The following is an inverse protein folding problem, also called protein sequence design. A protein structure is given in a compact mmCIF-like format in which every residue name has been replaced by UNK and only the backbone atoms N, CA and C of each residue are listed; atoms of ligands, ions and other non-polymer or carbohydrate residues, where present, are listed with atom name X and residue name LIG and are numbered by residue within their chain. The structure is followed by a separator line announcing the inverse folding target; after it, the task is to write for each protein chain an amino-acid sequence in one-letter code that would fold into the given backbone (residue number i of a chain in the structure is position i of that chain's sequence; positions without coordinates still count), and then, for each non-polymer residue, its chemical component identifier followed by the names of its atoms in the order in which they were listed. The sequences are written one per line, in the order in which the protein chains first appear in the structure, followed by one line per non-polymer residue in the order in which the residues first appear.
data_IF_732628406472
#
_entry.id   IF_732628406472
#
_cell.length_a   1.000
_cell.length_b   1.000
_cell.length_c   1.000
_cell.angle_alpha   90.00
_cell.angle_beta   90.00
_cell.angle_gamma   90.00
#
_symmetry.space_group_name_H-M   'P 1'
#
loop_
_entity.id
_entity.type
_entity.pdbx_description
1 polymer ?
#
# COMPACT_ATOMS: atom_id res chain seq x y z
N UNK A 1 -10.03 25.98 40.59
CA UNK A 1 -10.50 24.52 39.19
C UNK A 1 -10.22 25.26 38.00
N UNK A 2 -9.28 24.23 37.10
CA UNK A 2 -9.29 24.97 35.67
C UNK A 2 -10.83 25.43 35.14
N UNK A 3 -11.01 26.54 34.48
CA UNK A 3 -11.91 26.52 33.90
C UNK A 3 -12.09 25.38 32.57
N UNK A 4 -13.20 24.67 32.35
CA UNK A 4 -13.14 24.01 31.35
C UNK A 4 -13.70 24.94 30.26
N UNK A 5 -12.83 24.64 29.25
CA UNK A 5 -12.74 25.51 27.37
C UNK A 5 -13.40 24.25 26.61
N UNK A 6 -14.09 25.04 25.38
CA UNK A 6 -14.41 24.21 24.54
C UNK A 6 -13.81 24.26 23.35
N UNK A 7 -13.15 23.74 22.32
CA UNK A 7 -13.01 23.75 21.04
C UNK A 7 -14.10 23.10 20.48
N UNK A 8 -14.18 23.87 19.07
CA UNK A 8 -15.35 23.24 18.01
C UNK A 8 -14.80 23.55 16.40
N UNK A 9 -14.50 22.31 15.82
CA UNK A 9 -13.71 21.99 14.20
C UNK A 9 -14.88 21.80 13.61
N UNK A 10 -15.34 22.62 12.51
CA UNK A 10 -16.42 22.97 11.72
C UNK A 10 -15.77 22.48 10.21
N UNK A 11 -16.90 22.66 9.29
CA UNK A 11 -16.96 22.45 7.73
C UNK A 11 -18.16 23.27 7.34
N UNK A 12 -18.15 24.09 6.90
CA UNK A 12 -19.60 24.94 6.18
C UNK A 12 -20.18 23.90 5.03
N UNK A 13 -19.76 23.29 4.38
CA UNK A 13 -20.06 22.50 3.52
C UNK A 13 -20.83 21.58 4.44
N UNK A 14 -20.77 21.26 5.77
CA UNK A 14 -21.78 20.29 6.39
C UNK A 14 -22.49 20.72 6.62
N UNK A 15 -23.86 19.78 6.58
CA UNK A 15 -25.45 20.71 7.18
C UNK A 15 -25.40 20.10 8.62
N UNK A 16 -24.50 19.34 9.44
CA UNK A 16 -24.82 19.03 10.61
C UNK A 16 -24.14 20.39 11.11
N UNK A 17 -22.99 20.81 10.51
CA UNK A 17 -22.42 21.68 10.99
C UNK A 17 -23.37 23.43 10.75
N UNK A 18 -23.93 23.46 9.79
CA UNK A 18 -24.86 24.58 9.64
C UNK A 18 -26.06 24.70 10.65
N UNK A 19 -26.40 23.34 11.03
CA UNK A 19 -27.50 23.15 12.32
C UNK A 19 -27.54 23.46 13.01
N UNK A 20 -25.76 23.11 14.18
CA UNK A 20 -25.41 23.74 15.16
C UNK A 20 -25.12 25.10 15.59
N UNK A 21 -25.05 25.63 14.36
CA UNK A 21 -24.58 27.11 14.70
C UNK A 21 -25.44 28.16 15.73
N UNK A 22 -26.67 27.52 16.15
CA UNK A 22 -26.94 28.71 16.91
C UNK A 22 -27.18 27.85 18.31
N UNK A 23 -26.31 26.62 18.45
CA UNK A 23 -25.74 26.13 19.78
C UNK A 23 -24.82 26.40 20.16
N UNK A 24 -23.76 26.58 19.19
CA UNK A 24 -22.49 26.91 19.22
C UNK A 24 -22.49 28.62 19.55
N UNK A 25 -23.69 29.29 18.86
CA UNK A 25 -23.23 30.65 19.65
C UNK A 25 -24.21 31.10 20.96
N UNK A 26 -25.13 29.88 21.29
CA UNK A 26 -25.27 29.80 22.88
C UNK A 26 -24.06 29.27 23.62
N UNK A 27 -23.86 28.52 23.40
CA UNK A 27 -22.56 27.63 23.53
C UNK A 27 -21.33 28.94 24.56
N UNK A 28 -20.57 29.58 23.26
CA UNK A 28 -19.89 30.64 23.44
C UNK A 28 -20.45 31.79 24.40
N UNK A 29 -22.19 31.75 24.38
CA UNK A 29 -22.14 33.03 25.31
C UNK A 29 -22.34 32.33 27.10
N UNK A 30 -22.01 31.11 27.39
CA UNK A 30 -22.05 30.37 28.78
C UNK A 30 -21.03 29.90 29.05
N UNK A 31 -19.81 29.96 27.95
CA UNK A 31 -18.58 28.96 28.21
C UNK A 31 -17.69 29.52 27.51
N UNK A 32 -16.35 29.66 27.59
CA UNK A 32 -14.76 29.71 26.79
C UNK A 32 -15.39 29.07 25.70
N UNK A 33 -15.40 29.21 24.34
CA UNK A 33 -15.36 28.34 23.47
C UNK A 33 -14.48 29.18 21.99
N UNK A 34 -13.79 28.39 21.71
CA UNK A 34 -13.13 28.50 20.25
C UNK A 34 -13.82 27.59 19.25
N UNK A 35 -14.13 28.28 18.02
CA UNK A 35 -13.99 27.86 16.56
C UNK A 35 -13.15 27.82 15.76
N UNK A 36 -13.37 27.02 15.16
CA UNK A 36 -12.05 26.29 14.19
C UNK A 36 -13.23 25.80 12.53
N UNK A 37 -12.13 26.27 11.59
CA UNK A 37 -13.47 26.21 9.99
C UNK A 37 -12.38 25.48 9.05
N UNK A 38 -12.84 24.27 9.08
CA UNK A 38 -11.51 23.74 7.81
C UNK A 38 -11.89 24.47 6.40
N UNK A 39 -12.66 24.86 5.91
CA UNK A 39 -13.14 25.51 4.52
C UNK A 39 -13.58 27.08 4.74
N UNK A 40 -14.26 27.92 5.62
CA UNK A 40 -14.84 28.98 5.49
C UNK A 40 -14.71 29.80 6.78
N UNK A 41 -13.43 30.74 7.17
CA UNK A 41 -13.25 31.13 9.13
C UNK A 41 -14.70 32.25 8.89
N UNK A 42 -15.63 32.55 7.68
CA UNK A 42 -16.39 33.66 8.36
C UNK A 42 -17.82 32.97 8.79
N UNK A 43 -17.39 31.38 8.35
CA UNK A 43 -18.62 30.38 9.23
C UNK A 43 -18.10 29.58 10.28
N UNK A 44 -19.15 30.10 11.70
CA UNK A 44 -20.55 30.21 11.71
C UNK A 44 -20.83 31.86 11.95
N UNK A 45 -21.53 32.96 11.03
CA UNK A 45 -21.97 33.85 11.44
C UNK A 45 -22.07 34.30 12.65
N UNK A 46 -23.07 33.67 12.97
CA UNK A 46 -23.93 33.61 14.33
C UNK A 46 -22.95 33.79 15.31
N UNK A 47 -22.05 33.34 15.45
CA UNK A 47 -20.48 33.39 16.62
C UNK A 47 -19.59 34.50 16.15
N UNK A 48 -19.68 35.17 14.98
CA UNK A 48 -18.55 36.28 14.25
C UNK A 48 -17.71 35.45 13.74
N UNK A 49 -18.14 34.28 13.50
CA UNK A 49 -16.77 33.22 12.56
C UNK A 49 -16.24 32.43 13.22
N UNK A 50 -15.06 31.78 12.67
CA UNK A 50 -14.28 30.85 13.09
C UNK A 50 -12.67 30.83 12.99
N UNK A 51 -11.86 30.47 13.59
CA UNK A 51 -10.75 30.88 13.23
C UNK A 51 -10.39 29.88 11.96
N UNK A 52 -9.15 30.08 11.55
CA UNK A 52 -8.80 29.48 10.02
C UNK A 52 -7.92 28.62 10.37
N UNK A 53 -8.70 27.37 9.98
CA UNK A 53 -7.90 26.17 9.60
C UNK A 53 -7.84 25.45 8.47
N UNK A 54 -7.81 26.15 7.42
CA UNK A 54 -8.13 25.32 5.81
C UNK A 54 -6.65 24.82 5.87
N UNK A 55 -5.44 25.10 6.56
CA UNK A 55 -3.85 24.92 6.55
C UNK A 55 -4.34 23.11 7.47
N UNK A 56 -5.77 22.90 7.87
CA UNK A 56 -5.58 21.48 8.48
C UNK A 56 -4.41 21.70 9.78
N UNK A 57 -4.07 22.03 10.37
CA UNK A 57 -2.82 21.79 10.97
C UNK A 57 -3.38 21.90 12.39
N UNK A 58 -4.65 22.28 13.09
CA UNK A 58 -5.49 21.88 14.14
C UNK A 58 -6.39 20.58 14.05
N UNK A 59 -7.01 20.58 12.77
CA UNK A 59 -7.76 18.94 13.08
C UNK A 59 -7.31 17.93 12.43
N UNK A 60 -5.88 18.28 12.38
CA UNK A 60 -4.70 17.34 12.03
C UNK A 60 -4.43 16.70 13.74
N UNK A 61 -4.03 17.58 14.46
CA UNK A 61 -3.40 17.68 15.75
C UNK A 61 -4.37 16.93 16.65
N UNK A 62 -5.58 17.33 16.30
CA UNK A 62 -6.72 16.83 17.02
C UNK A 62 -7.15 15.27 16.75
N UNK A 63 -6.75 15.06 15.53
CA UNK A 63 -7.35 13.87 14.89
C UNK A 63 -8.57 13.46 14.45
N UNK A 64 -9.00 14.88 14.10
CA UNK A 64 -10.45 14.75 13.56
C UNK A 64 -10.78 14.11 12.36
N UNK A 65 -11.76 13.07 12.70
CA UNK A 65 -12.60 12.53 11.36
C UNK A 65 -13.82 12.56 10.98
N UNK A 66 -14.17 13.33 11.82
CA UNK A 66 -16.06 13.73 11.12
C UNK A 66 -16.11 15.45 12.18
N UNK A 67 -16.60 15.89 11.22
CA UNK A 67 -17.65 17.11 11.84
C UNK A 67 -19.00 17.49 11.97
N UNK A 68 -19.47 18.40 12.68
CA UNK A 68 -18.70 18.99 14.18
C UNK A 68 -18.17 18.15 14.80
N UNK A 69 -17.00 18.70 15.21
CA UNK A 69 -16.14 18.08 16.54
C UNK A 69 -16.16 19.03 17.46
N UNK A 70 -16.87 18.63 18.97
CA UNK A 70 -16.47 19.02 19.91
C UNK A 70 -15.75 18.59 21.14
N UNK A 71 -14.65 19.44 21.20
CA UNK A 71 -13.99 18.99 22.27
C UNK A 71 -13.90 19.76 23.72
N UNK A 72 -13.84 18.99 24.79
CA UNK A 72 -13.71 19.76 26.12
C UNK A 72 -12.32 19.36 26.76
N UNK A 73 -11.32 20.64 26.88
CA UNK A 73 -9.99 20.72 27.54
C UNK A 73 -10.17 20.80 28.53
N UNK A 74 -9.31 20.82 29.32
CA UNK A 74 -9.49 20.88 30.99
C UNK A 74 -7.08 21.32 31.13
N UNK A 75 -6.83 22.12 31.87
CA UNK A 75 -5.41 22.47 31.57
C UNK A 75 -4.63 22.55 30.60
N UNK A 76 -4.96 22.49 29.46
CA UNK A 76 -4.36 21.83 27.73
C UNK A 76 -4.79 20.79 27.36
N UNK A 77 -5.18 19.87 28.09
CA UNK A 77 -5.47 18.42 27.54
C UNK A 77 -6.65 18.49 27.18
N UNK A 78 -7.07 17.53 26.28
CA UNK A 78 -8.73 17.04 25.70
C UNK A 78 -9.15 15.87 27.11
N UNK A 79 -10.02 16.24 27.40
CA UNK A 79 -10.70 15.48 27.95
C UNK A 79 -11.99 14.43 27.89
N UNK A 80 -12.56 14.98 27.08
CA UNK A 80 -13.70 14.85 26.09
C UNK A 80 -13.92 14.84 24.63
N UNK A 81 -14.66 14.29 24.15
CA UNK A 81 -14.83 14.59 22.23
C UNK A 81 -16.24 14.08 22.44
N UNK A 82 -17.45 14.70 21.49
CA UNK A 82 -18.18 14.08 20.27
C UNK A 82 -17.83 14.71 19.05
N UNK A 83 -18.87 13.61 18.32
CA UNK A 83 -18.47 14.02 16.41
C UNK A 83 -20.07 13.77 16.70
N UNK A 84 -20.55 15.20 15.41
CA UNK A 84 -21.37 15.01 14.84
C UNK A 84 -22.50 15.55 15.90
N UNK A 85 -23.40 15.59 15.65
CA UNK A 85 -24.64 16.29 16.78
C UNK A 85 -25.69 15.36 17.24
N UNK A 86 -25.34 14.87 18.69
CA UNK A 86 -26.20 14.73 20.07
C UNK A 86 -26.51 15.33 20.96
N UNK A 87 -27.89 15.57 21.43
CA UNK A 87 -27.60 16.40 22.10
C UNK A 87 -27.52 15.70 23.47
N UNK A 88 -27.40 14.50 24.01
CA UNK A 88 -27.01 14.23 24.79
C UNK A 88 -26.10 14.22 25.56
N UNK A 89 -24.99 13.82 23.90
CA UNK A 89 -23.81 13.78 24.37
C UNK A 89 -23.41 15.24 24.42
N UNK A 90 -23.85 16.50 24.07
CA UNK A 90 -23.74 17.51 23.88
C UNK A 90 -23.37 18.34 25.37
N UNK A 91 -24.92 17.85 26.18
CA UNK A 91 -25.06 18.19 27.34
C UNK A 91 -24.12 17.51 28.03
N UNK A 92 -24.17 16.06 27.84
CA UNK A 92 -23.32 15.58 29.07
C UNK A 92 -21.51 16.32 28.98
N UNK A 93 -21.16 16.38 27.54
CA UNK A 93 -19.40 17.04 27.36
C UNK A 93 -19.65 18.59 28.28
N UNK A 94 -20.89 19.25 27.86
CA UNK A 94 -20.74 20.55 28.26
C UNK A 94 -21.44 21.00 29.57
N UNK A 95 -21.77 20.08 30.06
CA UNK A 95 -22.68 20.09 31.40
C UNK A 95 -24.10 21.24 31.28
N UNK A 96 -24.16 21.46 30.36
CA UNK A 96 -25.16 21.85 29.84
C UNK A 96 -26.59 21.29 29.40
N UNK A 97 -27.90 21.13 30.31
CA UNK A 97 -28.90 20.45 30.50
C UNK A 97 -29.98 20.51 29.05
N UNK A 98 -29.92 21.96 29.14
CA UNK A 98 -30.97 22.31 27.68
C UNK A 98 -30.44 22.83 26.49
N UNK A 99 -29.12 22.07 26.14
CA UNK A 99 -28.62 22.66 24.92
C UNK A 99 -29.55 21.71 23.49
N UNK A 100 -29.65 22.89 22.67
CA UNK A 100 -30.27 23.09 21.33
C UNK A 100 -31.53 21.88 21.63
N UNK A 101 -32.16 22.42 22.44
CA UNK A 101 -33.72 21.89 22.41
C UNK A 101 -34.75 21.81 21.88
N UNK A 102 -34.31 23.16 20.44
CA UNK A 102 -35.19 23.16 19.05
C UNK A 102 -34.30 22.44 17.91
N UNK A 103 -33.24 21.48 18.11
CA UNK A 103 -32.94 20.92 17.02
C UNK A 103 -33.14 18.91 17.37
N UNK A 104 -32.95 17.91 16.15
CA UNK A 104 -33.41 16.72 16.75
C UNK A 104 -32.52 16.44 17.83
N UNK A 105 -33.11 15.31 18.18
CA UNK A 105 -31.77 14.21 19.03
C UNK A 105 -30.81 14.35 18.49
N UNK A 106 -30.68 13.34 17.58
CA UNK A 106 -28.87 13.53 16.69
C UNK A 106 -29.15 13.36 15.33
N UNK A 107 -27.89 14.12 14.80
CA UNK A 107 -27.87 14.62 13.11
C UNK A 107 -26.29 13.65 13.07
N UNK A 108 -25.68 12.53 11.92
CA UNK A 108 -24.43 12.34 11.82
C UNK A 108 -24.02 13.89 11.24
N UNK A 109 -22.54 13.44 11.40
CA UNK A 109 -21.60 14.39 10.96
C UNK A 109 -20.94 14.33 9.27
N UNK A 110 -20.27 15.21 8.92
CA UNK A 110 -20.21 14.89 7.62
C UNK A 110 -18.14 14.68 7.69
N UNK A 111 -17.99 13.84 7.10
CA UNK A 111 -16.14 13.04 7.07
C UNK A 111 -15.61 14.98 7.48
N UNK A 112 -14.34 14.82 7.94
CA UNK A 112 -13.27 16.46 7.87
C UNK A 112 -12.71 15.60 6.82
N UNK A 113 -12.31 16.86 6.20
CA UNK A 113 -11.54 17.44 4.94
C UNK A 113 -9.99 16.55 5.68
N UNK A 114 -9.30 16.87 6.72
CA UNK A 114 -8.17 15.07 6.63
C UNK A 114 -8.56 14.10 6.49
N UNK A 115 -9.52 13.47 5.89
CA UNK A 115 -9.67 12.53 5.79
C UNK A 115 -10.37 12.41 4.06
N UNK A 116 -10.04 13.49 3.31
CA UNK A 116 -10.17 13.35 2.10
C UNK A 116 -9.14 12.29 1.72
N UNK A 117 -9.94 11.87 0.18
CA UNK A 117 -8.42 10.98 -0.65
C UNK A 117 -7.32 11.42 -0.96
N UNK A 118 -6.56 10.84 0.17
CA UNK A 118 -4.94 10.92 0.22
C UNK A 118 -4.66 12.32 1.14
N UNK A 119 -5.37 12.95 1.54
CA UNK A 119 -4.96 14.20 2.40
C UNK A 119 -4.36 13.77 3.52
N UNK A 120 -4.73 12.39 4.25
CA UNK A 120 -3.60 11.56 5.18
C UNK A 120 -2.61 11.76 5.25
N UNK A 121 -2.13 11.08 4.24
CA UNK A 121 -0.51 11.12 3.25
C UNK A 121 -0.13 12.51 3.89
N UNK A 122 -0.65 13.24 2.89
CA UNK A 122 -0.47 14.79 2.77
C UNK A 122 -0.07 15.63 4.01
N UNK A 123 -0.90 15.39 4.93
CA UNK A 123 -1.18 15.90 6.34
C UNK A 123 0.61 15.60 6.94
N UNK A 124 0.67 14.25 7.25
CA UNK A 124 1.17 12.94 7.52
C UNK A 124 2.39 14.06 7.12
N UNK A 125 2.83 14.00 5.73
CA UNK A 125 4.19 14.85 5.56
C UNK A 125 4.55 16.27 5.82
N UNK A 126 3.06 16.86 5.32
CA UNK A 126 3.26 18.47 6.23
C UNK A 126 3.53 18.40 7.38
N UNK A 127 3.23 18.08 8.34
CA UNK A 127 3.60 17.79 10.04
C UNK A 127 4.08 17.05 10.21
N UNK A 128 5.20 16.50 9.17
CA UNK A 128 6.60 15.68 9.85
C UNK A 128 6.48 14.70 10.62
N UNK A 129 4.87 14.11 10.81
CA UNK A 129 4.63 12.82 11.44
C UNK A 129 5.17 11.65 10.27
N UNK A 130 5.38 11.84 9.21
CA UNK A 130 6.38 10.54 8.02
C UNK A 130 7.21 11.49 7.30
N UNK A 131 8.59 10.96 7.46
CA UNK A 131 9.26 11.01 7.32
C UNK A 131 10.58 10.55 6.10
N UNK A 132 10.06 10.78 5.04
CA UNK A 132 11.26 9.64 4.14
C UNK A 132 12.77 10.03 4.73
N UNK A 133 13.89 8.41 4.18
CA UNK A 133 15.22 9.32 4.68
C UNK A 133 15.44 9.13 2.89
N UNK A 134 15.29 8.77 2.28
CA UNK A 134 15.49 8.58 1.17
C UNK A 134 15.63 9.98 0.27
N UNK A 135 17.62 10.34 -0.29
CA UNK A 135 17.57 11.67 -0.59
C UNK A 135 16.47 12.18 -2.06
N UNK A 136 16.09 13.22 -1.64
CA UNK A 136 14.92 13.65 -2.92
C UNK A 136 15.95 14.19 -4.15
N UNK A 137 15.20 13.87 -5.16
CA UNK A 137 15.58 13.94 -6.97
C UNK A 137 14.68 14.88 -7.11
N UNK A 138 14.69 16.21 -7.13
CA UNK A 138 14.29 17.37 -8.10
C UNK A 138 14.65 17.20 -9.54
N UNK A 139 13.19 17.10 -10.46
CA UNK A 139 13.41 16.88 -12.09
C UNK A 139 12.54 17.86 -12.28
N UNK A 140 13.23 18.71 -13.06
CA UNK A 140 12.62 19.99 -13.53
C UNK A 140 11.17 19.70 -14.21
N UNK A 141 10.41 21.13 -14.01
CA UNK A 141 8.66 20.84 -14.73
C UNK A 141 8.16 20.63 -15.76
N UNK A 142 9.31 20.87 -16.70
CA UNK A 142 9.16 20.88 -18.03
C UNK A 142 9.67 19.01 -18.30
N UNK A 143 10.95 18.19 -17.64
CA UNK A 143 10.89 16.89 -18.17
C UNK A 143 9.96 16.15 -17.77
N UNK A 144 10.52 15.32 -19.22
CA UNK A 144 9.09 13.62 -18.33
C UNK A 144 9.98 12.82 -17.43
N UNK A 145 9.34 13.02 -16.16
CA UNK A 145 9.76 12.21 -15.39
C UNK A 145 9.96 10.50 -15.50
N UNK A 146 9.27 9.66 -16.74
CA UNK A 146 9.37 8.71 -17.13
C UNK A 146 10.87 8.36 -18.06
N UNK A 147 11.19 9.09 -18.91
CA UNK A 147 12.27 9.56 -19.55
C UNK A 147 13.81 9.82 -18.20
N UNK A 148 13.35 10.66 -17.39
CA UNK A 148 14.21 10.68 -16.35
C UNK A 148 14.59 9.29 -15.85
N UNK A 149 13.58 8.75 -15.19
CA UNK A 149 13.98 7.21 -14.59
C UNK A 149 14.41 6.50 -15.67
N UNK A 150 14.19 6.48 -16.54
CA UNK A 150 14.68 6.20 -18.19
C UNK A 150 16.40 6.02 -17.94
N UNK A 151 16.53 7.33 -18.44
CA UNK A 151 18.08 7.91 -18.64
C UNK A 151 19.34 7.52 -17.19
N UNK A 152 18.70 7.68 -16.14
CA UNK A 152 18.82 7.18 -14.92
C UNK A 152 19.02 5.73 -14.00
N UNK A 153 18.66 5.00 -15.43
CA UNK A 153 18.55 3.48 -15.16
C UNK A 153 17.74 3.21 -14.18
N UNK A 154 16.76 3.66 -13.61
CA UNK A 154 15.95 3.35 -13.10
C UNK A 154 15.09 2.58 -12.70
N UNK A 155 14.27 2.83 -14.76
CA UNK A 155 12.94 1.79 -15.06
C UNK A 155 14.19 0.49 -15.73
N UNK A 156 13.20 -0.46 -16.09
CA UNK A 156 13.30 -1.82 -16.66
C UNK A 156 13.02 -1.48 -17.74
N UNK A 157 13.04 -1.08 -18.38
CA UNK A 157 12.53 -0.88 -19.69
C UNK A 157 11.20 -0.29 -20.25
N UNK A 158 10.53 -0.81 -19.27
CA UNK A 158 8.50 0.08 -19.30
C UNK A 158 8.97 1.33 -18.53
N UNK A 159 7.16 2.22 -18.67
CA UNK A 159 7.10 3.30 -17.99
C UNK A 159 7.00 2.91 -16.98
N UNK A 160 7.28 3.72 -15.91
CA UNK A 160 7.17 3.93 -14.01
C UNK A 160 6.22 4.95 -13.99
N UNK A 161 5.66 4.67 -12.69
CA UNK A 161 5.36 5.27 -11.94
C UNK A 161 5.97 6.07 -10.92
N UNK A 162 5.78 7.38 -11.30
CA UNK A 162 6.88 8.16 -10.39
C UNK A 162 6.96 8.26 -9.28
N UNK A 163 8.22 7.87 -8.38
CA UNK A 163 7.57 7.69 -6.55
C UNK A 163 7.92 9.12 -6.02
N UNK A 164 6.87 10.22 -6.07
CA UNK A 164 6.33 11.23 -5.60
C UNK A 164 6.35 10.82 -4.06
N UNK A 165 6.43 11.76 -2.99
CA UNK A 165 6.76 11.62 -1.51
C UNK A 165 4.83 10.92 -1.19
N UNK A 166 3.45 11.60 -1.85
CA UNK A 166 3.07 11.54 -1.36
C UNK A 166 2.44 9.93 -1.64
N UNK A 167 2.83 9.78 -3.46
CA UNK A 167 3.06 8.28 -3.66
C UNK A 167 3.54 7.18 -2.82
N UNK A 168 4.40 7.26 -1.80
CA UNK A 168 5.50 6.51 -1.34
C UNK A 168 4.80 6.57 -0.31
N UNK A 169 4.07 7.84 0.54
CA UNK A 169 3.51 7.89 1.98
C UNK A 169 1.96 6.86 1.67
N UNK A 170 1.11 7.16 0.59
CA UNK A 170 0.16 6.20 0.18
C UNK A 170 0.82 5.26 0.29
N UNK A 171 2.19 4.29 -0.32
CA UNK A 171 2.35 3.26 -0.76
C UNK A 171 2.57 2.29 1.22
N UNK A 172 2.92 3.49 2.13
CA UNK A 172 3.38 3.07 3.35
C UNK A 172 2.61 2.83 3.99
N UNK A 173 1.26 3.44 3.56
CA UNK A 173 -0.75 2.93 4.70
C UNK A 173 -0.31 2.01 4.59
N UNK A 174 -0.34 1.24 3.43
CA UNK A 174 -0.29 -0.26 3.06
C UNK A 174 0.41 -1.73 4.22
N UNK A 175 1.04 -0.85 5.03
CA UNK A 175 1.73 -1.29 6.25
C UNK A 175 2.03 -0.81 7.39
N UNK A 176 1.80 -1.56 8.47
CA UNK A 176 2.10 -1.05 9.52
C UNK A 176 3.71 -1.05 10.25
N UNK A 177 4.41 -1.54 9.67
CA UNK A 177 6.16 -1.58 9.33
C UNK A 177 6.91 -0.06 9.10
N UNK A 178 7.83 0.09 10.36
CA UNK A 178 8.41 1.12 10.16
C UNK A 178 9.23 1.71 9.16
N UNK A 179 9.06 3.32 7.93
CA UNK A 179 9.65 3.55 6.99
C UNK A 179 10.97 3.33 6.95
N UNK A 180 11.86 3.56 8.22
CA UNK A 180 13.35 3.03 8.20
C UNK A 180 13.58 1.43 8.35
N UNK A 181 12.37 0.72 9.02
CA UNK A 181 13.16 -0.55 9.24
C UNK A 181 13.77 -1.60 8.06
N UNK A 182 14.77 -1.87 8.07
CA UNK A 182 15.60 -2.65 7.24
C UNK A 182 14.89 -3.66 7.42
N UNK A 183 15.11 -4.09 5.61
CA UNK A 183 14.45 -5.39 5.24
C UNK A 183 15.62 -6.81 4.94
N UNK A 184 16.70 -6.22 4.30
CA UNK A 184 18.15 -7.12 4.63
C UNK A 184 19.09 -6.31 3.64
N UNK A 185 20.07 -7.07 3.45
CA UNK A 185 21.11 -6.38 1.84
C UNK A 185 20.97 -7.23 0.79
N UNK A 186 20.22 -6.17 -0.08
CA UNK A 186 19.98 -6.86 -1.62
C UNK A 186 20.74 -7.29 -2.41
N UNK A 187 21.29 -8.03 -2.72
CA UNK A 187 22.34 -8.94 -3.16
C UNK A 187 22.29 -8.56 -4.78
N UNK A 188 22.79 -8.26 -5.85
CA UNK A 188 24.31 -8.67 -5.47
C UNK A 188 25.49 -7.51 -4.38
N UNK A 189 25.29 -6.28 -4.50
CA UNK A 189 25.24 -5.03 -4.17
C UNK A 189 25.48 -5.20 -2.61
N UNK A 190 24.84 -5.93 -1.66
CA UNK A 190 24.78 -6.13 -0.76
C UNK A 190 23.97 -4.46 -0.08
N UNK A 191 23.53 -3.49 -0.89
CA UNK A 191 23.25 -2.31 -0.41
C UNK A 191 21.72 -2.86 0.79
N UNK A 192 21.78 -2.05 1.90
CA UNK A 192 20.48 -1.88 2.59
C UNK A 192 19.22 -1.56 2.23
N UNK A 193 17.95 -2.45 1.91
CA UNK A 193 16.83 -2.38 1.78
C UNK A 193 15.95 -1.64 2.88
N UNK A 194 15.44 -0.58 2.81
CA UNK A 194 14.39 0.18 3.56
C UNK A 194 12.99 -0.69 3.29
N UNK A 195 11.94 -0.40 4.52
CA UNK A 195 10.70 -0.53 4.29
C UNK A 195 10.40 0.42 3.06
N UNK A 196 11.00 1.88 3.60
CA UNK A 196 11.09 3.03 2.65
C UNK A 196 11.40 2.63 0.99
N UNK A 197 12.56 2.40 0.90
CA UNK A 197 12.63 1.76 -0.46
C UNK A 197 12.15 0.54 -1.34
N UNK A 198 11.91 -0.55 -0.43
CA UNK A 198 10.97 -0.92 -1.12
C UNK A 198 9.45 -0.39 -1.79
N UNK A 199 8.79 0.57 -0.66
CA UNK A 199 7.74 1.37 -1.39
C UNK A 199 7.94 2.09 -2.25
N UNK A 200 9.33 2.48 -2.49
CA UNK A 200 9.58 3.95 -3.38
C UNK A 200 9.36 2.49 -4.66
N UNK A 201 10.12 1.13 -4.91
CA UNK A 201 10.37 0.63 -6.40
C UNK A 201 9.09 -0.06 -6.55
N UNK A 202 7.81 -0.07 -5.24
CA UNK A 202 6.77 -1.10 -5.23
C UNK A 202 6.01 0.34 -6.17
N UNK A 203 5.95 1.53 -5.80
CA UNK A 203 5.44 2.57 -6.42
C UNK A 203 6.35 2.79 -7.68
N UNK A 204 7.24 2.55 -8.07
CA UNK A 204 7.89 2.70 -9.35
C UNK A 204 6.71 1.24 -10.59
N UNK A 205 6.82 0.45 -9.82
CA UNK A 205 6.10 -0.79 -10.61
C UNK A 205 4.97 -0.38 -10.57
N UNK A 206 3.95 0.21 -10.11
CA UNK A 206 2.89 0.49 -10.16
C UNK A 206 1.94 -0.32 -8.83
N UNK A 207 2.36 -1.07 -8.33
CA UNK A 207 1.69 -1.50 -6.72
C UNK A 207 0.53 -0.65 -6.66
N UNK A 208 -0.58 -0.80 -5.75
CA UNK A 208 -1.35 -0.27 -5.06
C UNK A 208 -0.93 -0.96 -3.33
N UNK A 209 -1.37 -0.14 -2.61
CA UNK A 209 -0.76 -0.12 -1.29
C UNK A 209 -1.31 -1.28 -0.44
N UNK A 210 -2.71 -1.84 -0.87
CA UNK A 210 -3.14 -3.37 -0.37
C UNK A 210 -1.89 -3.97 -1.32
N UNK A 211 -1.49 -4.29 -1.85
CA UNK A 211 -0.20 -5.51 -2.86
C UNK A 211 0.99 -4.90 -1.80
N UNK A 212 1.25 -4.21 -1.05
CA UNK A 212 2.12 -3.74 -0.29
C UNK A 212 3.20 -4.63 0.45
N UNK A 213 2.59 -5.70 1.53
CA UNK A 213 2.72 -6.61 2.35
C UNK A 213 3.14 -8.03 1.55
N UNK A 214 2.16 -7.96 0.48
CA UNK A 214 2.90 -9.19 -0.38
C UNK A 214 4.04 -8.76 -0.96
N UNK A 215 4.63 -7.57 -1.54
CA UNK A 215 6.10 -7.30 -2.09
C UNK A 215 6.33 -7.47 -0.96
N UNK A 216 6.57 -6.84 0.52
CA UNK A 216 7.86 -7.14 1.43
C UNK A 216 7.80 -8.41 2.00
N UNK A 217 6.75 -9.51 1.61
CA UNK A 217 7.35 -10.98 2.00
C UNK A 217 7.82 -11.27 1.02
N UNK A 218 7.66 -10.70 -0.19
CA UNK A 218 8.29 -11.60 -1.71
C UNK A 218 10.03 -10.91 -1.48
N UNK A 219 10.60 -9.66 -0.83
CA UNK A 219 11.69 -8.97 -0.87
C UNK A 219 12.60 -9.93 0.78
N UNK A 220 11.63 -10.24 1.66
CA UNK A 220 12.15 -10.84 2.57
C UNK A 220 12.52 -12.92 2.25
N UNK A 221 11.41 -13.22 1.74
CA UNK A 221 11.67 -14.57 0.60
C UNK A 221 12.56 -14.23 0.15
N UNK A 222 13.33 -13.40 -1.13
CA UNK A 222 14.05 -13.35 -1.70
C UNK A 222 15.70 -13.01 -1.26
N UNK A 223 15.37 -12.64 0.55
CA UNK A 223 16.83 -12.82 0.88
C UNK A 223 17.39 -13.49 1.99
N UNK A 224 15.86 -15.07 1.67
CA UNK A 224 16.67 -16.06 2.62
C UNK A 224 18.20 -16.84 1.69
N UNK A 225 19.00 -17.30 2.63
CA UNK A 225 20.37 -18.14 1.99
C UNK A 225 20.04 -18.64 0.97
N UNK A 226 18.71 -19.86 1.65
CA UNK A 226 17.96 -20.91 0.07
C UNK A 226 17.56 -20.50 -1.21
N UNK A 227 17.34 -19.71 -0.89
CA UNK A 227 16.90 -19.04 -2.84
C UNK A 227 17.76 -18.53 -3.39
N UNK A 228 19.43 -17.95 -2.92
CA UNK A 228 20.19 -17.83 -3.49
C UNK A 228 20.08 -16.54 -4.41
N UNK A 229 19.65 -15.74 -4.08
CA UNK A 229 19.25 -14.28 -5.65
C UNK A 229 20.62 -14.22 -6.45
N UNK A 230 21.72 -13.99 -5.44
CA UNK A 230 22.57 -13.30 -6.04
C UNK A 230 23.59 -14.53 -7.38
N UNK A 231 23.14 -16.17 -6.67
CA UNK A 231 23.39 -17.04 -7.80
C UNK A 231 22.29 -16.85 -8.44
N UNK A 232 21.29 -16.74 -8.74
CA UNK A 232 20.30 -16.16 -9.54
C UNK A 232 20.92 -15.36 -10.95
N UNK A 233 21.00 -14.55 -10.26
CA UNK A 233 21.57 -13.03 -11.10
C UNK A 233 22.68 -13.02 -11.96
N UNK A 234 23.83 -14.40 -10.94
CA UNK A 234 25.09 -14.80 -11.46
C UNK A 234 24.95 -15.93 -12.81
N UNK A 235 23.90 -16.65 -12.87
CA UNK A 235 24.01 -17.39 -13.89
C UNK A 235 23.64 -17.35 -15.00
N UNK A 236 24.30 -18.07 -16.02
CA UNK A 236 24.37 -17.68 -17.46
C UNK A 236 22.75 -18.19 -17.63
N UNK A 237 22.09 -18.94 -16.96
CA UNK A 237 20.63 -19.79 -17.10
C UNK A 237 19.74 -18.35 -17.55
N UNK A 238 18.83 -18.73 -18.57
CA UNK A 238 17.46 -17.79 -18.57
C UNK A 238 16.77 -17.67 -17.37
N UNK A 239 16.87 -17.86 -16.16
CA UNK A 239 15.87 -18.34 -15.03
C UNK A 239 15.69 -16.52 -14.42
N UNK A 240 14.48 -16.99 -13.90
CA UNK A 240 14.34 -15.33 -12.77
C UNK A 240 13.57 -15.79 -11.65
N UNK A 241 13.45 -15.02 -10.75
CA UNK A 241 12.55 -15.41 -9.59
C UNK A 241 10.76 -15.79 -9.74
N UNK A 242 10.13 -16.78 -9.65
CA UNK A 242 8.89 -16.58 -9.92
C UNK A 242 8.33 -16.39 -8.11
N UNK A 243 7.21 -15.76 -8.07
CA UNK A 243 6.42 -15.65 -7.31
C UNK A 243 5.39 -16.29 -6.81
N UNK A 244 4.93 -16.88 -6.65
CA UNK A 244 3.75 -17.51 -6.12
C UNK A 244 3.23 -17.37 -4.65
N UNK A 245 1.98 -17.03 -4.48
CA UNK A 245 1.44 -16.03 -3.67
C UNK A 245 -0.31 -17.11 -3.50
N UNK A 246 -0.22 -17.30 -2.07
CA UNK A 246 -1.20 -18.20 -1.29
C UNK A 246 -2.08 -17.91 -0.19
N UNK A 247 -2.96 -18.35 -0.25
CA UNK A 247 -3.95 -17.69 0.98
C UNK A 247 -5.19 -16.80 0.70
N UNK A 248 -5.93 -16.75 1.91
CA UNK A 248 -6.89 -15.02 1.57
C UNK A 248 -6.55 -14.31 0.88
N UNK A 249 -5.17 -13.94 1.37
CA UNK A 249 -4.43 -12.43 0.33
C UNK A 249 -4.53 -12.48 -1.14
N UNK A 250 -4.20 -13.85 -1.62
CA UNK A 250 -4.48 -13.45 -2.86
C UNK A 250 -6.30 -13.07 -3.47
N UNK A 251 -6.95 -13.30 -2.91
CA UNK A 251 -8.63 -12.78 -2.89
C UNK A 251 -8.73 -11.58 -2.67
N UNK A 252 -8.17 -11.15 -1.50
CA UNK A 252 -8.33 -9.61 -1.10
C UNK A 252 -7.56 -8.67 -2.14
N UNK A 253 -6.71 -9.07 -2.33
CA UNK A 253 -6.15 -8.31 -2.98
C UNK A 253 -6.36 -7.92 -5.21
N UNK A 254 -7.18 -9.25 -5.11
CA UNK A 254 -7.92 -9.73 -6.60
C UNK A 254 -6.62 -10.28 -7.51
N UNK A 255 -5.89 -10.99 -6.96
CA UNK A 255 -4.94 -11.75 -7.68
C UNK A 255 -5.46 -12.88 -8.88
N UNK A 256 -4.97 -13.12 -9.42
CA UNK A 256 -5.57 -14.18 -10.55
C UNK A 256 -4.64 -15.23 -10.97
N UNK A 257 -5.40 -16.26 -10.31
CA UNK A 257 -4.89 -17.75 -10.55
C UNK A 257 -5.37 -18.86 -11.76
N UNK A 258 -6.28 -17.86 -12.33
CA UNK A 258 -7.54 -19.08 -13.73
C UNK A 258 -7.17 -18.40 -14.89
N UNK A 259 -7.35 -19.04 -15.91
CA UNK A 259 -7.21 -18.55 -17.09
C UNK A 259 -6.73 -17.28 -17.43
N UNK A 260 -5.04 -17.73 -18.03
CA UNK A 260 -4.09 -16.79 -18.36
C UNK A 260 -3.81 -16.19 -17.46
N UNK A 261 -3.58 -17.25 -16.29
CA UNK A 261 -2.92 -16.82 -14.76
C UNK A 261 -1.35 -15.79 -15.05
N UNK A 262 -0.81 -16.72 -16.05
CA UNK A 262 0.94 -15.97 -16.51
C UNK A 262 0.62 -15.12 -17.47
N UNK A 263 0.01 -14.41 -17.89
CA UNK A 263 -0.49 -13.67 -18.93
C UNK A 263 -0.47 -12.39 -18.41
N UNK A 264 -1.02 -11.10 -19.35
CA UNK A 264 -1.60 -9.99 -18.94
C UNK A 264 -2.22 -10.22 -18.80
N UNK A 265 -3.21 -8.71 -17.75
CA UNK A 265 -4.31 -8.73 -17.82
C UNK A 265 -4.34 -7.94 -16.17
N UNK A 266 -3.86 -8.50 -14.91
CA UNK A 266 -4.14 -8.82 -13.71
C UNK A 266 -3.01 -7.84 -13.12
N UNK A 267 -3.01 -6.07 -12.57
CA UNK A 267 -2.36 -5.53 -12.11
C UNK A 267 -1.78 -6.11 -10.60
N UNK A 268 -1.81 -6.89 -9.97
CA UNK A 268 -1.57 -7.54 -9.21
C UNK A 268 -0.19 -8.50 -9.39
N UNK A 269 -0.86 -9.21 -10.01
CA UNK A 269 0.05 -10.13 -10.50
C UNK A 269 1.38 -9.17 -11.28
N UNK A 270 0.91 -8.99 -11.91
CA UNK A 270 1.95 -8.11 -13.30
C UNK A 270 3.42 -7.21 -12.01
N UNK A 271 2.33 -6.60 -11.07
CA UNK A 271 2.98 -5.39 -10.48
C UNK A 271 3.97 -6.15 -9.20
N UNK A 272 3.48 -6.69 -8.32
CA UNK A 272 4.21 -7.10 -7.28
C UNK A 272 5.30 -8.35 -7.58
N UNK A 273 5.46 -9.23 -8.84
CA UNK A 273 6.69 -9.38 -9.63
C UNK A 273 7.36 -8.38 -10.09
N UNK A 274 7.74 -7.55 -10.74
CA UNK A 274 7.90 -6.14 -10.96
C UNK A 274 8.11 -5.53 -10.33
N UNK A 275 7.68 -5.26 -8.60
CA UNK A 275 8.21 -4.69 -7.89
C UNK A 275 9.69 -5.60 -7.01
N UNK A 276 9.58 -6.71 -7.24
CA UNK A 276 10.68 -7.82 -6.63
C UNK A 276 11.89 -7.33 -7.46
N UNK A 277 11.33 -6.87 -9.37
CA UNK A 277 12.48 -6.99 -10.11
C UNK A 277 13.19 -5.51 -10.01
N UNK A 278 12.49 -4.64 -9.46
CA UNK A 278 12.86 -3.26 -9.69
C UNK A 278 14.08 -3.00 -8.35
N UNK A 279 13.24 -3.70 -7.22
CA UNK A 279 14.12 -3.53 -5.72
C UNK A 279 15.78 -4.58 -6.05
N UNK A 280 15.47 -5.48 -6.66
CA UNK A 280 16.53 -6.12 -7.23
C UNK A 280 17.61 -5.45 -8.55
N UNK A 281 17.15 -4.83 -9.22
CA UNK A 281 17.65 -3.88 -9.81
C UNK A 281 18.58 -2.45 -9.29
N UNK A 282 17.60 -1.89 -8.68
CA UNK A 282 17.72 -0.55 -8.22
C UNK A 282 18.40 -0.51 -7.17
N UNK A 283 18.06 -1.77 -5.85
CA UNK A 283 18.83 -1.79 -4.63
C UNK A 283 19.80 -2.20 -4.62
N UNK A 284 19.99 -3.80 -5.29
CA UNK A 284 20.68 -5.06 -5.63
C UNK A 284 21.74 -4.51 -6.54
N UNK A 285 21.45 -3.90 -7.85
CA UNK A 285 22.46 -3.90 -9.03
C UNK A 285 22.31 -4.66 -9.80
N UNK A 286 21.22 -5.62 -9.66
CA UNK A 286 21.01 -6.90 -10.66
C UNK A 286 20.66 -6.33 -12.22
N UNK A 287 21.44 -5.39 -12.66
CA UNK A 287 21.44 -4.85 -14.19
C UNK A 287 21.60 -6.70 -14.95
N UNK A 288 20.75 -6.25 -16.62
CA UNK A 288 21.61 -7.01 -17.80
C UNK A 288 22.96 -6.22 -17.93
N UNK A 289 23.67 -7.76 -18.81
CA UNK A 289 24.83 -7.43 -19.26
C UNK A 289 25.89 -6.87 -17.81
N UNK A 290 25.57 -6.37 -16.88
CA UNK A 290 26.54 -5.82 -15.47
C UNK A 290 26.87 -7.34 -14.84
N UNK A 291 25.55 -7.67 -13.85
CA UNK A 291 25.57 -8.11 -12.36
C UNK A 291 24.45 -9.66 -12.79
N UNK A 292 23.42 -9.04 -13.83
CA UNK A 292 22.61 -10.00 -14.35
C UNK A 292 23.27 -10.80 -15.94
N UNK A 293 24.32 -12.31 -15.74
CA UNK A 293 24.87 -12.90 -16.85
C UNK A 293 24.06 -13.40 -17.69
N UNK A 294 22.45 -13.91 -17.49
CA UNK A 294 21.48 -14.30 -18.29
C UNK A 294 22.06 -14.19 -19.54
N UNK A 295 22.15 -15.42 -20.71
CA UNK A 295 22.54 -14.94 -22.18
C UNK A 295 21.38 -14.61 -22.74
N UNK A 296 20.21 -15.46 -22.54
CA UNK A 296 19.01 -15.00 -23.52
C UNK A 296 18.08 -13.91 -22.62
N UNK A 297 18.22 -14.23 -21.32
CA UNK A 297 17.09 -14.18 -20.54
C UNK A 297 15.72 -14.42 -20.79
N UNK A 298 14.45 -13.88 -20.08
CA UNK A 298 12.96 -14.63 -20.73
C UNK A 298 11.96 -13.60 -20.26
N UNK A 299 10.87 -13.32 -20.90
CA UNK A 299 10.14 -12.13 -20.76
C UNK A 299 9.47 -12.57 -19.41
N UNK A 300 9.52 -12.98 -18.82
CA UNK A 300 8.67 -13.34 -17.34
C UNK A 300 9.94 -12.78 -16.11
N UNK A 301 10.85 -12.65 -16.41
CA UNK A 301 11.88 -11.54 -15.75
C UNK A 301 11.49 -10.03 -15.28
N UNK A 302 10.08 -9.84 -16.33
CA UNK A 302 9.93 -8.58 -15.13
C UNK A 302 8.33 -8.70 -14.43
N UNK A 303 8.05 -9.75 -14.68
CA UNK A 303 6.70 -10.00 -13.99
C UNK A 303 5.87 -11.18 -13.15
N UNK A 304 7.02 -12.33 -12.87
CA UNK A 304 6.60 -13.58 -13.23
C UNK A 304 5.54 -14.18 -11.88
N UNK A 305 4.72 -13.29 -11.41
CA UNK A 305 4.16 -13.66 -10.17
C UNK A 305 2.64 -14.04 -10.51
N UNK A 306 1.92 -15.12 -9.73
CA UNK A 306 0.73 -15.08 -9.51
C UNK A 306 0.13 -15.84 -8.71
N UNK A 307 -0.92 -16.06 -8.35
CA UNK A 307 -2.00 -16.86 -7.19
C UNK A 307 -1.84 -18.39 -7.54
N UNK A 308 -2.09 -19.28 -6.84
CA UNK A 308 -2.11 -20.31 -6.35
C UNK A 308 -3.91 -20.42 -6.49
N UNK A 309 -4.51 -21.45 -7.18
CA UNK A 309 -5.75 -21.85 -7.38
C UNK A 309 -5.56 -22.85 -6.24
N UNK A 310 -6.27 -22.17 -4.58
CA UNK A 310 -6.89 -23.30 -4.01
C UNK A 310 -9.18 -23.50 -3.56
N UNK A 311 -9.38 -23.11 -4.48
CA UNK A 311 -10.65 -23.35 -4.54
C UNK A 311 -10.97 -24.99 -4.62
N UNK A 312 -10.29 -26.08 -4.93
CA UNK A 312 -10.38 -27.18 -5.25
C UNK A 312 -10.31 -27.78 -3.54
N UNK A 313 -11.39 -28.24 -3.05
CA UNK A 313 -10.63 -28.61 -1.50
C UNK A 313 -10.52 -29.80 -1.49
N UNK A 314 -9.90 -30.85 -2.55
CA UNK A 314 -9.32 -31.92 -2.54
C UNK A 314 -7.91 -31.46 -2.65
N UNK A 315 -7.28 -30.68 -3.18
CA UNK A 315 -5.85 -30.18 -3.63
C UNK A 315 -5.05 -29.81 -2.11
N UNK A 316 -4.30 -30.17 -2.35
CA UNK A 316 -2.97 -29.85 -1.32
C UNK A 316 -2.08 -28.58 -1.68
N UNK A 317 -2.92 -27.39 -1.10
CA UNK A 317 -2.24 -26.06 -1.94
C UNK A 317 -0.23 -26.27 -1.46
N UNK A 318 0.33 -25.47 -2.13
CA UNK A 318 1.88 -25.28 -2.28
C UNK A 318 2.09 -24.85 -0.57
N UNK A 319 1.60 -23.94 0.60
CA UNK A 319 1.96 -23.34 1.67
C UNK A 319 1.33 -24.52 2.37
N UNK A 320 0.96 -25.27 1.92
CA UNK A 320 0.10 -26.33 2.81
C UNK A 320 1.54 -27.60 2.55
N UNK A 321 2.07 -28.11 1.33
CA UNK A 321 2.84 -28.97 1.22
C UNK A 321 4.29 -28.34 2.07
N UNK A 322 4.57 -26.70 2.15
CA UNK A 322 5.69 -26.42 2.45
C UNK A 322 5.92 -26.44 4.32
N UNK A 323 4.86 -26.69 4.30
CA UNK A 323 4.27 -27.00 6.00
C UNK A 323 3.53 -25.67 7.10
N UNK A 324 2.67 -25.05 6.04
CA UNK A 324 2.74 -24.11 6.84
C UNK A 324 0.55 -24.01 7.02
N UNK A 325 -0.04 -23.69 7.76
CA UNK A 325 -1.55 -23.89 8.06
C UNK A 325 -2.32 -23.72 6.65
N UNK A 326 -3.42 -24.31 6.58
CA UNK A 326 -4.26 -24.41 5.56
C UNK A 326 -5.07 -22.60 5.97
N UNK A 327 -5.32 -21.62 4.63
CA UNK A 327 -5.64 -20.23 4.94
C UNK A 327 -4.90 -19.60 5.00
N UNK A 328 -4.04 -19.83 5.63
CA UNK A 328 -2.16 -19.36 5.97
C UNK A 328 -1.76 -18.29 4.34
N UNK A 329 -1.64 -16.69 4.51
CA UNK A 329 -1.27 -16.05 3.56
C UNK A 329 0.35 -16.23 3.63
N UNK A 330 1.06 -16.90 2.19
CA UNK A 330 2.41 -17.02 2.12
C UNK A 330 2.61 -16.56 1.05
N UNK A 331 4.33 -16.36 0.73
CA UNK A 331 4.69 -16.26 -0.89
C UNK A 331 5.84 -17.34 -1.03
N UNK A 332 6.08 -17.93 -1.70
CA UNK A 332 7.16 -19.02 -2.08
C UNK A 332 8.03 -18.43 -3.26
N UNK A 333 9.19 -18.63 -3.13
CA UNK A 333 10.11 -17.84 -4.50
C UNK A 333 10.78 -19.43 -4.73
N UNK A 334 10.75 -19.68 -5.91
CA UNK A 334 11.70 -20.32 -6.87
C UNK A 334 12.31 -20.21 -8.11
N UNK A 335 13.35 -20.99 -8.88
CA UNK A 335 14.07 -20.10 -9.93
C UNK A 335 13.34 -21.36 -10.82
N UNK A 336 12.65 -20.15 -11.21
CA UNK A 336 11.93 -20.34 -12.93
C UNK A 336 12.40 -19.80 -14.35
N UNK A 337 12.66 -20.80 -14.95
CA UNK A 337 12.80 -20.14 -16.81
C UNK A 337 11.40 -20.02 -17.27
N UNK A 338 11.44 -19.70 -18.65
CA UNK A 338 9.97 -19.58 -19.41
C UNK A 338 9.07 -20.59 -19.08
N UNK A 339 7.82 -20.25 -19.38
CA UNK A 339 6.60 -21.25 -19.71
C UNK A 339 7.31 -22.48 -20.85
N UNK A 340 7.02 -23.60 -20.85
CA UNK A 340 7.38 -24.45 -21.47
C UNK A 340 5.75 -25.02 -22.34
N UNK A 341 5.28 -24.63 -23.74
CA UNK A 341 3.89 -25.21 -23.74
C UNK A 341 3.91 -27.19 -24.20
N UNK A 342 2.90 -27.62 -23.75
CA UNK A 342 3.25 -28.64 -24.08
C UNK A 342 1.99 -28.96 -24.84
N UNK A 343 1.40 -29.20 -25.53
CA UNK A 343 0.10 -29.49 -26.69
C UNK A 343 0.28 -31.21 -26.79
N UNK A 344 -0.53 -31.85 -26.08
CA UNK A 344 -0.96 -33.13 -26.13
C UNK A 344 -2.85 -32.89 -26.55
N UNK A 345 -3.10 -33.38 -27.86
CA UNK A 345 -4.69 -33.37 -28.80
C UNK A 345 -4.75 -35.23 -28.64
N UNK A 346 -3.42 -35.86 -28.12
CA UNK A 346 -4.02 -37.69 -28.82
C UNK A 346 -4.50 -38.44 -27.82
N UNK A 347 -3.52 -37.96 -26.34
CA UNK A 347 -3.82 -38.96 -25.55
C UNK A 347 -5.50 -39.14 -25.29
N UNK A 348 -6.23 -40.11 -24.55
CA UNK A 348 -7.03 -40.64 -24.20
C UNK A 348 -7.35 -41.05 -22.52
N UNK A 349 -6.04 -41.31 -21.85
CA UNK A 349 -6.13 -41.77 -21.33
C UNK A 349 -4.64 -41.10 -20.21
N UNK A 350 -4.96 -40.91 -18.70
CA UNK A 350 -3.84 -40.26 -18.16
C UNK A 350 -2.32 -41.27 -17.92
N UNK A 351 -1.97 -42.14 -18.10
CA UNK A 351 -0.74 -42.95 -18.82
C UNK A 351 -0.18 -42.77 -19.75
N UNK A 352 -0.82 -42.01 -20.56
CA UNK A 352 -0.64 -41.66 -22.15
C UNK A 352 -0.21 -40.41 -21.97
N UNK A 353 -1.80 -39.87 -21.30
CA UNK A 353 -1.07 -38.28 -21.09
C UNK A 353 0.57 -37.82 -20.48
N UNK A 354 0.45 -38.85 -19.19
CA UNK A 354 1.71 -38.15 -18.19
C UNK A 354 3.20 -39.03 -19.05
N UNK A 355 2.92 -40.11 -19.66
CA UNK A 355 4.03 -40.00 -20.60
C UNK A 355 4.43 -38.99 -21.77
N UNK A 356 3.48 -38.08 -22.55
CA UNK A 356 3.62 -37.75 -23.22
C UNK A 356 4.16 -36.16 -22.49
N UNK A 357 3.59 -36.05 -21.64
CA UNK A 357 4.19 -34.74 -20.37
C UNK A 357 5.82 -35.00 -20.39
N UNK A 358 6.05 -35.84 -19.78
CA UNK A 358 7.95 -36.59 -19.92
C UNK A 358 8.04 -36.53 -20.94
N UNK A 359 7.74 -36.61 -22.08
CA UNK A 359 8.79 -37.07 -23.46
C UNK A 359 9.12 -35.36 -23.25
N UNK A 360 7.91 -34.19 -23.47
CA UNK A 360 8.70 -33.33 -23.84
C UNK A 360 9.16 -32.42 -22.75
N UNK A 361 9.19 -32.93 -21.71
CA UNK A 361 10.23 -32.12 -20.67
C UNK A 361 11.54 -32.74 -20.85
N UNK A 362 11.53 -34.62 -21.45
CA UNK A 362 13.27 -34.35 -22.26
C UNK A 362 13.99 -33.77 -23.20
N UNK A 363 12.68 -33.08 -23.79
CA UNK A 363 13.44 -31.79 -24.70
C UNK A 363 13.95 -30.69 -24.04
N UNK A 364 13.08 -30.62 -22.99
CA UNK A 364 13.30 -28.77 -22.41
C UNK A 364 14.99 -28.37 -22.59
N UNK A 365 15.06 -27.50 -23.26
CA UNK A 365 16.63 -27.31 -23.42
C UNK A 365 17.51 -28.18 -24.65
N UNK A 366 17.92 -29.04 -23.81
CA UNK A 366 18.48 -30.38 -24.93
C UNK A 366 18.53 -31.63 -24.18
N UNK A 367 17.93 -32.25 -25.05
CA UNK A 367 17.58 -33.98 -24.65
C UNK A 367 19.04 -34.52 -24.54
N UNK A 368 20.22 -34.15 -24.32
CA UNK A 368 21.19 -35.07 -23.93
C UNK A 368 21.50 -34.58 -22.50
N UNK A 369 20.63 -33.54 -21.73
CA UNK A 369 20.95 -33.30 -20.14
C UNK A 369 20.08 -33.95 -19.22
N UNK A 370 19.11 -34.90 -19.77
CA UNK A 370 18.82 -35.83 -19.20
C UNK A 370 19.47 -37.39 -19.02
N UNK A 371 20.23 -37.62 -20.01
CA UNK A 371 21.22 -38.57 -20.68
C UNK A 371 22.19 -38.41 -19.07
N UNK A 372 21.96 -39.05 -18.17
CA UNK A 372 23.36 -39.50 -17.20
C UNK A 372 24.59 -40.08 -18.12
N UNK A 373 25.81 -39.82 -17.88
CA UNK A 373 26.80 -41.04 -18.78
C UNK A 373 27.29 -41.98 -18.14
#
# INVERSE_FOLDING_TARGET
MPTAEFLAILKRECETCQMVGPVLAGLKARAPLTLWSQDDPSFPEETGGAQDDRALALSWKHKVEIVPTLIRMEGGKEVARTEGWNRAEWARITGIADIGKDLPASRPGCGSITMDPGMPERLALKFAELKLASRPIEVAELDDPHEVAYDRGWSDGLPIIPPTDLRIARMLSGTTRKPTEILGLIPPNLVECTVEKAAINAVLAGCRPEYFPVVLATIEAALKPEFSMHGLLATLWFSGPVVIVNGPVTKRIGMNWAGNALGQGNRANATIGRALQLVIRNVGGGRPQEIDRSILGNPGKYTFCFAEDETDPDWVPLNVARGHPRGSSTVTLFHGDGVHGVCDQRSRDPESLSRSLALTLWSVCHPKLAQWS
#
